data_IF_246648863262
#
_entry.id   IF_246648863262
#
_cell.length_a   1.000
_cell.length_b   1.000
_cell.length_c   1.000
_cell.angle_alpha   90.00
_cell.angle_beta   90.00
_cell.angle_gamma   90.00
#
_symmetry.space_group_name_H-M   'P 1'
#
loop_
_entity.id
_entity.type
_entity.pdbx_description
1 polymer ?
#
# COMPACT_ATOMS: atom_id res chain seq x y z
N UNK A 1 -13.02 -5.74 -25.89
CA UNK A 1 -11.49 -5.66 -26.12
C UNK A 1 -11.34 -4.89 -27.56
N UNK A 2 -10.47 -3.93 -27.48
CA UNK A 2 -9.86 -3.39 -28.78
C UNK A 2 -8.99 -3.56 -29.15
N UNK A 3 -8.15 -4.49 -28.33
CA UNK A 3 -6.98 -5.30 -28.83
C UNK A 3 -6.19 -5.94 -27.79
N UNK A 4 -5.53 -7.20 -28.39
CA UNK A 4 -5.20 -7.86 -27.27
C UNK A 4 -4.11 -8.90 -27.83
N UNK A 5 -2.34 -8.86 -27.00
CA UNK A 5 -2.06 -9.78 -27.26
C UNK A 5 -1.01 -10.63 -26.23
N UNK A 6 -0.95 -11.71 -26.92
CA UNK A 6 0.02 -12.78 -25.89
C UNK A 6 1.37 -12.88 -26.10
N UNK A 7 1.51 -13.30 -25.18
CA UNK A 7 3.42 -12.81 -24.82
C UNK A 7 4.33 -14.61 -24.73
N UNK A 8 5.03 -15.07 -25.45
CA UNK A 8 5.70 -16.57 -25.33
C UNK A 8 6.18 -16.47 -23.91
N UNK A 9 6.36 -15.96 -22.69
CA UNK A 9 6.26 -15.99 -21.36
C UNK A 9 5.09 -16.78 -20.47
N UNK A 10 3.73 -16.23 -21.40
CA UNK A 10 2.37 -16.33 -20.66
C UNK A 10 2.26 -15.44 -20.20
N UNK A 11 2.61 -14.15 -20.66
CA UNK A 11 1.35 -13.14 -20.40
C UNK A 11 1.03 -12.59 -21.21
N UNK A 12 -0.64 -12.09 -21.15
CA UNK A 12 -1.57 -11.63 -22.15
C UNK A 12 -1.91 -10.35 -21.56
N UNK A 13 -1.82 -9.58 -22.58
CA UNK A 13 -2.02 -7.78 -22.31
C UNK A 13 -3.75 -7.35 -23.24
N UNK A 14 -4.50 -6.92 -22.09
CA UNK A 14 -6.24 -6.98 -23.19
C UNK A 14 -6.11 -5.04 -22.98
N UNK A 15 -6.18 -4.46 -24.00
CA UNK A 15 -6.73 -2.93 -24.23
C UNK A 15 -7.95 -3.26 -24.42
N UNK A 16 -8.87 -2.43 -23.85
CA UNK A 16 -10.56 -2.17 -23.88
C UNK A 16 -10.82 -0.29 -24.46
N UNK A 17 -12.04 -0.53 -25.02
CA UNK A 17 -12.26 0.60 -25.65
C UNK A 17 -12.19 2.12 -24.61
N UNK A 18 -12.82 1.85 -23.33
CA UNK A 18 -12.63 2.24 -21.99
C UNK A 18 -11.16 2.99 -21.76
N UNK A 19 -9.89 2.68 -22.59
CA UNK A 19 -8.48 2.91 -22.33
C UNK A 19 -8.27 2.05 -21.20
N UNK A 20 -8.88 1.46 -20.22
CA UNK A 20 -8.10 0.50 -19.35
C UNK A 20 -7.23 -1.09 -20.27
N UNK A 21 -5.99 -0.77 -19.75
CA UNK A 21 -5.22 -2.01 -19.70
C UNK A 21 -5.38 -3.06 -18.81
N UNK A 22 -5.64 -4.07 -19.23
CA UNK A 22 -5.42 -5.41 -18.01
C UNK A 22 -4.03 -6.45 -18.77
N UNK A 23 -3.29 -6.61 -17.93
CA UNK A 23 -2.44 -7.87 -17.81
C UNK A 23 -2.41 -8.57 -17.35
N UNK A 24 -2.48 -9.72 -17.48
CA UNK A 24 -2.62 -11.02 -17.04
C UNK A 24 -1.26 -11.72 -17.18
N UNK A 25 -0.71 -12.38 -15.86
CA UNK A 25 0.26 -12.80 -15.61
C UNK A 25 0.70 -14.66 -15.69
N UNK A 26 1.19 -15.27 -15.96
CA UNK A 26 1.97 -16.62 -16.19
C UNK A 26 1.55 -16.82 -14.73
N UNK A 27 2.04 -16.36 -13.67
CA UNK A 27 2.01 -16.49 -12.31
C UNK A 27 0.32 -16.53 -11.62
N UNK A 28 -0.46 -15.68 -12.48
CA UNK A 28 -2.33 -15.91 -11.59
C UNK A 28 -2.19 -14.42 -11.70
N UNK A 29 -1.11 -13.62 -11.24
CA UNK A 29 -1.52 -12.23 -11.15
C UNK A 29 -2.03 -11.11 -12.06
N UNK A 30 -2.73 -10.10 -11.96
CA UNK A 30 -3.67 -9.60 -12.79
C UNK A 30 -3.48 -8.06 -12.17
N UNK A 31 -2.50 -7.19 -13.16
CA UNK A 31 -2.65 -5.76 -13.30
C UNK A 31 -4.00 -4.82 -14.00
N UNK A 32 -4.49 -3.68 -14.03
CA UNK A 32 -5.34 -2.99 -14.39
C UNK A 32 -4.52 -1.30 -13.95
N UNK A 33 -4.34 -0.93 -15.47
CA UNK A 33 -4.11 0.43 -15.65
C UNK A 33 -4.66 1.23 -16.69
N UNK A 34 -5.08 2.35 -16.02
CA UNK A 34 -5.89 3.59 -16.93
C UNK A 34 -4.93 4.62 -17.05
N UNK A 35 -4.23 5.25 -18.02
CA UNK A 35 -3.43 6.06 -17.91
C UNK A 35 -4.24 7.64 -17.06
N UNK A 36 -3.09 8.11 -16.36
CA UNK A 36 -3.62 8.97 -15.61
C UNK A 36 -4.54 8.80 -14.07
N UNK A 37 -4.82 7.51 -13.88
CA UNK A 37 -5.25 6.73 -12.89
C UNK A 37 -4.92 5.97 -12.06
N UNK A 38 -5.15 5.29 -11.35
CA UNK A 38 -4.65 4.20 -10.22
C UNK A 38 -4.23 3.43 -10.89
N UNK A 39 -3.47 2.52 -10.43
CA UNK A 39 -2.74 1.18 -11.53
C UNK A 39 -2.95 0.35 -10.09
N UNK A 40 -3.89 -0.71 -10.24
CA UNK A 40 -4.42 -1.82 -9.34
C UNK A 40 -3.60 -3.65 -9.86
N UNK A 41 -2.97 -3.78 -9.04
CA UNK A 41 -2.48 -5.56 -9.39
C UNK A 41 -2.95 -5.98 -7.94
N UNK A 42 -3.60 -7.40 -8.43
CA UNK A 42 -3.92 -8.38 -7.64
C UNK A 42 -3.03 -9.71 -7.70
N UNK A 43 -2.53 -9.71 -6.98
CA UNK A 43 -1.64 -10.50 -6.84
C UNK A 43 -1.74 -12.50 -6.28
N UNK A 44 -1.00 -13.69 -7.07
CA UNK A 44 -1.81 -14.68 -6.49
C UNK A 44 -1.92 -15.35 -5.31
N UNK A 45 -1.17 -14.90 -4.60
CA UNK A 45 -1.35 -15.05 -3.04
C UNK A 45 -2.37 -13.89 -2.53
N UNK A 46 -3.17 -13.49 -2.97
CA UNK A 46 -4.50 -13.07 -2.77
C UNK A 46 -4.12 -11.39 -2.20
N UNK A 47 -2.72 -11.06 -2.40
CA UNK A 47 -2.27 -9.44 -2.22
C UNK A 47 -3.05 -8.53 -3.33
N UNK A 48 -3.26 -7.35 -2.44
CA UNK A 48 -3.21 -5.98 -3.93
C UNK A 48 -2.77 -5.02 -3.39
N UNK A 49 -2.06 -4.44 -4.52
CA UNK A 49 -1.47 -3.43 -4.47
C UNK A 49 -1.93 -2.03 -5.37
N UNK A 50 -2.21 -0.77 -4.90
CA UNK A 50 -2.37 0.22 -5.76
C UNK A 50 -1.26 1.42 -5.99
N UNK A 51 -1.58 1.88 -6.63
CA UNK A 51 -0.94 2.91 -7.56
C UNK A 51 -1.58 4.03 -7.13
N UNK A 52 -1.36 5.31 -6.66
CA UNK A 52 -2.52 6.13 -6.72
C UNK A 52 -1.68 7.38 -7.78
N UNK A 53 -2.21 8.23 -8.54
CA UNK A 53 -1.63 9.25 -9.04
C UNK A 53 -0.73 10.30 -8.74
N UNK A 54 -1.13 10.27 -7.26
CA UNK A 54 -0.49 11.67 -6.37
C UNK A 54 1.28 10.70 -5.50
N UNK A 55 1.47 9.66 -6.08
CA UNK A 55 2.49 8.74 -5.82
C UNK A 55 2.52 8.05 -4.47
N UNK A 56 1.00 8.19 -3.77
CA UNK A 56 0.62 7.21 -2.55
C UNK A 56 0.66 5.98 -3.41
N UNK A 57 1.37 4.17 -2.33
CA UNK A 57 0.89 3.12 -2.44
C UNK A 57 0.24 3.01 -1.43
N UNK A 58 -0.78 2.22 -1.43
CA UNK A 58 -1.41 1.29 -0.72
C UNK A 58 -1.35 -0.09 -1.63
N UNK A 59 -0.72 -0.78 -0.22
CA UNK A 59 -0.97 -2.64 -0.04
C UNK A 59 -1.41 -3.20 0.75
N UNK A 60 -2.24 -4.46 0.44
CA UNK A 60 -3.26 -4.99 1.67
C UNK A 60 -2.47 -6.63 1.39
N UNK A 61 -2.09 -6.47 2.71
CA UNK A 61 -1.76 -8.48 2.95
C UNK A 61 -2.65 -9.04 3.06
N UNK A 62 -2.78 -10.06 2.14
CA UNK A 62 -3.85 -10.76 2.52
C UNK A 62 -3.99 -11.77 3.51
N UNK A 63 -3.09 -12.47 3.56
CA UNK A 63 -2.66 -13.45 4.82
C UNK A 63 -3.13 -13.18 6.53
N UNK A 64 -2.35 -11.71 6.89
CA UNK A 64 -2.08 -11.27 7.89
C UNK A 64 -3.49 -10.24 8.01
N UNK A 65 -4.23 -10.08 7.21
CA UNK A 65 -5.20 -8.91 7.26
C UNK A 65 -4.60 -7.42 7.63
N UNK A 66 -3.92 -6.96 6.66
CA UNK A 66 -3.16 -5.95 7.24
C UNK A 66 -2.84 -5.13 5.90
N UNK A 67 -2.90 -3.57 6.20
CA UNK A 67 -2.51 -2.51 4.78
C UNK A 67 -1.29 -1.81 5.38
N UNK A 68 -0.33 -1.79 4.10
CA UNK A 68 0.09 -0.52 4.38
C UNK A 68 0.29 0.49 3.29
N UNK A 69 0.79 1.68 3.78
CA UNK A 69 0.58 3.00 3.27
C UNK A 69 2.04 3.35 2.72
N UNK A 70 2.21 3.55 1.54
CA UNK A 70 3.56 4.64 1.60
C UNK A 70 3.16 6.20 0.89
N UNK A 71 3.92 7.03 1.53
CA UNK A 71 3.22 8.15 0.80
C UNK A 71 3.87 8.76 0.52
N UNK A 72 4.42 9.64 -0.25
CA UNK A 72 5.17 10.34 -1.14
C UNK A 72 6.69 11.18 -0.21
N UNK A 73 6.58 11.04 0.73
CA UNK A 73 6.89 12.01 1.98
C UNK A 73 8.39 10.61 2.12
N UNK A 74 8.20 9.23 1.96
CA UNK A 74 8.70 8.12 2.46
C UNK A 74 8.04 7.65 3.78
N UNK A 75 7.31 8.33 4.16
CA UNK A 75 6.58 7.29 5.81
C UNK A 75 5.76 6.28 5.41
N UNK A 76 5.91 5.01 5.66
CA UNK A 76 5.26 4.07 5.64
C UNK A 76 4.06 3.94 6.75
N UNK A 77 2.49 3.80 6.38
CA UNK A 77 1.67 3.60 7.13
C UNK A 77 0.96 1.82 7.49
N UNK A 78 1.33 1.50 8.58
CA UNK A 78 0.97 -0.24 8.71
C UNK A 78 -0.21 -0.07 9.60
N UNK A 79 -1.22 -0.36 9.16
CA UNK A 79 -2.72 -0.68 9.37
C UNK A 79 -2.76 -2.22 10.06
N UNK A 80 -2.92 -2.69 11.22
CA UNK A 80 -2.77 -4.02 11.56
C UNK A 80 -4.67 -4.67 12.06
N UNK A 81 -4.86 -5.78 11.55
CA UNK A 81 -6.06 -6.19 12.27
C UNK A 81 -6.44 -6.25 13.67
N UNK A 82 -5.59 -5.90 14.51
CA UNK A 82 -5.36 -5.49 15.73
C UNK A 82 -5.81 -4.38 16.05
N UNK A 83 -6.43 -3.39 15.10
CA UNK A 83 -6.80 -2.03 15.13
C UNK A 83 -5.35 -1.12 15.75
N UNK A 84 -3.85 -1.80 15.66
CA UNK A 84 -2.70 -0.84 15.80
C UNK A 84 -2.65 -0.08 14.82
N UNK A 85 -2.29 1.40 14.35
CA UNK A 85 -1.45 1.60 13.67
C UNK A 85 -0.20 2.09 13.85
N UNK A 86 0.84 1.99 12.52
CA UNK A 86 2.21 2.78 13.08
C UNK A 86 2.30 3.16 11.89
N UNK A 87 3.49 4.38 12.14
CA UNK A 87 3.63 5.02 11.00
C UNK A 87 5.24 4.78 11.29
N UNK A 88 6.06 4.57 9.93
CA UNK A 88 7.58 4.37 10.09
C UNK A 88 8.23 5.34 9.55
N UNK A 89 9.37 6.61 9.77
CA UNK A 89 9.62 7.22 9.06
C UNK A 89 10.87 7.45 8.32
N UNK A 90 11.54 7.55 7.01
CA UNK A 90 12.89 7.64 6.98
C UNK A 90 14.26 7.99 7.72
N UNK A 91 13.69 8.73 8.78
CA UNK A 91 14.95 8.67 10.07
C UNK A 91 14.69 7.57 10.85
N UNK A 92 14.14 6.54 11.08
CA UNK A 92 14.22 5.47 11.95
C UNK A 92 12.99 5.53 13.39
N UNK A 93 13.05 7.07 13.08
CA UNK A 93 11.43 7.25 14.47
C UNK A 93 10.20 6.28 13.60
N UNK A 94 9.26 5.66 15.01
CA UNK A 94 8.30 4.75 14.64
C UNK A 94 7.46 5.98 15.34
N UNK A 95 5.96 5.81 15.20
CA UNK A 95 5.01 6.51 15.49
C UNK A 95 4.09 5.15 15.42
N UNK A 96 3.74 4.73 17.42
CA UNK A 96 2.85 3.53 17.27
C UNK A 96 1.29 4.15 17.98
N UNK A 97 0.22 4.13 17.29
CA UNK A 97 -1.34 4.17 18.01
C UNK A 97 -1.74 2.98 18.19
N UNK A 98 -2.15 2.70 19.36
CA UNK A 98 -2.26 1.32 20.03
C UNK A 98 -3.87 1.48 19.84
N UNK A 99 -4.73 -0.01 20.17
CA UNK A 99 -6.32 0.09 20.13
C UNK A 99 -6.64 0.93 21.39
N UNK A 100 -6.08 0.95 22.29
CA UNK A 100 -6.75 1.62 23.46
C UNK A 100 -6.59 2.91 23.15
N UNK A 101 -5.91 3.65 21.84
CA UNK A 101 -5.84 5.49 22.07
C UNK A 101 -4.24 5.41 22.65
N UNK A 102 -3.57 5.17 23.03
CA UNK A 102 -2.06 5.48 23.61
C UNK A 102 -1.50 5.35 21.98
N UNK A 103 -0.68 6.34 22.50
CA UNK A 103 0.31 6.84 21.66
C UNK A 103 2.03 6.34 22.31
N UNK A 104 2.96 5.74 21.30
CA UNK A 104 3.99 5.77 21.51
C UNK A 104 4.68 6.31 20.23
N UNK A 105 6.21 6.77 20.69
CA UNK A 105 6.91 7.23 19.71
C UNK A 105 8.21 6.57 20.20
N UNK A 106 8.85 5.36 19.05
CA UNK A 106 10.33 4.76 19.37
C UNK A 106 11.13 5.53 18.16
N UNK A 107 12.12 5.55 19.32
CA UNK A 107 13.64 6.77 18.76
C UNK A 107 14.44 5.34 17.80
N UNK A 108 15.27 5.95 16.92
CA UNK A 108 16.11 5.25 16.19
C UNK A 108 17.26 4.27 17.13
N UNK A 109 17.16 4.99 18.63
CA UNK A 109 18.14 4.31 19.45
C UNK A 109 17.52 3.52 20.32
N UNK A 110 16.58 3.00 19.95
CA UNK A 110 15.76 2.01 20.64
C UNK A 110 15.26 2.38 21.83
N UNK A 111 15.21 3.70 22.17
CA UNK A 111 14.10 4.22 23.25
C UNK A 111 12.64 4.31 23.26
N UNK A 112 11.60 4.16 23.55
CA UNK A 112 10.19 4.44 23.85
C UNK A 112 10.03 5.78 24.45
N UNK A 113 8.89 6.88 23.49
CA UNK A 113 8.54 7.68 24.79
C UNK A 113 6.72 7.99 24.56
N UNK A 114 6.04 7.71 25.72
CA UNK A 114 4.58 8.24 25.71
C UNK A 114 4.26 9.33 25.17
N UNK A 115 3.52 9.71 24.55
CA UNK A 115 2.89 10.94 24.00
C UNK A 115 1.65 11.13 23.45
N UNK A 116 1.43 12.23 23.42
CA UNK A 116 -0.17 12.70 23.02
C UNK A 116 -0.52 12.58 21.45
N UNK A 117 -1.52 12.12 21.21
CA UNK A 117 -1.99 12.39 19.98
C UNK A 117 -1.89 13.82 18.80
N UNK A 118 -1.62 14.76 19.90
CA UNK A 118 -1.51 16.09 19.39
C UNK A 118 -0.65 16.04 18.33
N UNK A 119 0.76 15.05 18.65
CA UNK A 119 2.34 15.03 18.03
C UNK A 119 2.34 13.65 17.19
N UNK A 120 1.44 13.35 16.72
CA UNK A 120 1.02 12.34 15.56
C UNK A 120 1.43 12.92 14.47
N UNK A 121 2.42 12.28 13.39
CA UNK A 121 2.49 12.81 11.91
C UNK A 121 0.47 12.94 11.06
N UNK A 122 0.95 13.77 10.28
CA UNK A 122 -0.26 13.54 9.69
C UNK A 122 -0.98 12.74 8.87
N UNK A 123 0.02 11.71 8.50
CA UNK A 123 0.04 10.73 7.95
C UNK A 123 -0.89 9.39 8.27
N UNK A 124 -0.04 9.48 9.94
CA UNK A 124 -1.03 8.24 10.44
C UNK A 124 -2.17 8.78 10.67
N UNK A 125 -2.86 9.76 10.77
CA UNK A 125 -4.38 10.50 10.97
C UNK A 125 -5.25 10.09 9.75
N UNK A 126 -4.65 9.73 8.62
CA UNK A 126 -5.20 10.03 7.62
C UNK A 126 -6.27 8.12 7.40
#
# INVERSE_FOLDING_TARGET
>A
VVSESQHPDGRCERLYASGLREQRFANGSTRLTVPGAACLTRFANGDVKKVLPCGTVEYWYAEVSSWQVTHPSGVDVFYFASGQVEAHHPGGIKEILLPDGSVRKALPDGRELAISAAHLSAEIQR
#
